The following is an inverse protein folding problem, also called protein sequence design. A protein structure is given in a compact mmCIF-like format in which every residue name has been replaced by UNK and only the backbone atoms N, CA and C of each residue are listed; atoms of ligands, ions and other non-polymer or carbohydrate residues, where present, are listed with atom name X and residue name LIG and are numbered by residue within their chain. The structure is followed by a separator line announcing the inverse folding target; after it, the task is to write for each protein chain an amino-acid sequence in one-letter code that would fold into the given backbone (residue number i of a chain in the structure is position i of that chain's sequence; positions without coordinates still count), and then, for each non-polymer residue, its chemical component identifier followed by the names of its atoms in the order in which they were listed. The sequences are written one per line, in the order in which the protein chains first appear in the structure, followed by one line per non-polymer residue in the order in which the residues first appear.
data_IF_330204445170
#
_entry.id   IF_330204445170
#
_cell.length_a   1.000
_cell.length_b   1.000
_cell.length_c   1.000
_cell.angle_alpha   90.00
_cell.angle_beta   90.00
_cell.angle_gamma   90.00
#
_symmetry.space_group_name_H-M   'P 1'
#
loop_
_entity.id
_entity.type
_entity.pdbx_description
1 polymer ?
#
# COMPACT_ATOMS: atom_id res chain seq x y z
N UNK A 1 13.95 18.91 -16.50
CA UNK A 1 14.36 18.82 -14.89
C UNK A 1 13.22 18.54 -14.23
N UNK A 2 12.69 17.29 -13.32
CA UNK A 2 11.44 17.16 -13.31
C UNK A 2 11.07 18.90 -12.10
N UNK A 3 10.08 19.72 -11.62
CA UNK A 3 10.11 20.16 -10.73
C UNK A 3 9.78 19.34 -9.39
N UNK A 4 10.73 19.87 -8.44
CA UNK A 4 10.42 19.42 -6.75
C UNK A 4 8.76 18.97 -6.27
N UNK A 5 8.64 17.45 -6.88
CA UNK A 5 7.65 16.95 -6.07
C UNK A 5 6.69 16.09 -7.59
N UNK A 6 7.24 16.71 -8.94
CA UNK A 6 6.20 15.72 -9.68
C UNK A 6 6.63 14.29 -9.83
N UNK A 7 7.82 13.91 -9.25
CA UNK A 7 7.92 12.78 -9.29
C UNK A 7 7.71 11.82 -7.45
N UNK A 8 7.38 12.67 -6.60
CA UNK A 8 7.21 11.99 -5.48
C UNK A 8 5.92 11.96 -5.57
N UNK A 9 5.55 10.37 -4.90
CA UNK A 9 4.37 9.83 -4.74
C UNK A 9 4.41 10.25 -3.37
N UNK A 10 3.12 9.64 -3.24
CA UNK A 10 2.10 9.21 -1.34
C UNK A 10 1.64 8.06 -0.89
N UNK A 11 1.83 7.28 -0.01
CA UNK A 11 0.48 6.63 0.37
C UNK A 11 -0.48 6.89 1.07
N UNK A 12 -1.54 6.61 1.17
CA UNK A 12 -2.81 7.35 1.84
C UNK A 12 -3.48 5.58 2.56
N UNK A 13 -4.15 6.45 4.10
CA UNK A 13 -4.86 5.20 4.69
C UNK A 13 -6.02 6.64 5.50
N UNK A 14 -7.22 6.20 5.10
CA UNK A 14 -8.48 7.09 5.59
C UNK A 14 -9.56 6.52 5.95
N UNK A 15 -9.86 7.17 7.46
CA UNK A 15 -11.04 6.37 8.38
C UNK A 15 -12.00 8.11 7.75
N UNK A 16 -13.16 7.13 7.97
CA UNK A 16 -14.41 8.00 7.77
C UNK A 16 -15.54 7.32 9.25
N UNK A 17 -15.80 7.97 9.53
CA UNK A 17 -16.80 7.72 10.83
C UNK A 17 -18.18 8.72 10.52
N UNK A 18 -19.12 8.02 10.33
CA UNK A 18 -20.26 8.53 10.41
C UNK A 18 -21.33 7.59 11.18
N UNK A 19 -21.96 7.91 12.54
CA UNK A 19 -22.37 7.65 13.37
C UNK A 19 -21.40 6.27 14.02
N UNK A 20 -22.06 5.13 13.55
CA UNK A 20 -21.52 3.71 13.93
C UNK A 20 -20.57 2.94 12.96
N UNK A 21 -20.70 3.52 11.80
CA UNK A 21 -20.56 3.38 10.30
C UNK A 21 -18.81 3.71 10.36
N UNK A 22 -17.96 3.06 10.67
CA UNK A 22 -16.51 3.49 9.80
C UNK A 22 -16.13 2.57 8.47
N UNK A 23 -15.70 3.80 7.79
CA UNK A 23 -15.27 3.42 6.40
C UNK A 23 -14.04 3.49 6.66
N UNK A 24 -13.12 2.52 5.78
CA UNK A 24 -11.44 2.73 5.62
C UNK A 24 -11.47 1.96 4.43
N UNK A 25 -10.16 3.51 4.12
CA UNK A 25 -10.29 2.99 2.65
C UNK A 25 -7.77 3.00 2.68
N UNK A 26 -7.58 2.51 1.73
CA UNK A 26 -6.10 2.76 1.92
C UNK A 26 -5.65 2.54 0.56
N UNK A 27 -4.52 3.41 -0.20
CA UNK A 27 -3.66 3.01 -1.14
C UNK A 27 -2.00 3.03 -0.78
N UNK A 28 -1.43 2.30 -0.99
CA UNK A 28 -0.01 1.80 -1.00
C UNK A 28 0.00 1.24 0.63
N UNK A 29 1.01 0.61 1.12
CA UNK A 29 1.43 -0.10 2.59
C UNK A 29 1.29 0.75 4.11
N UNK A 30 0.76 1.73 3.63
CA UNK A 30 0.00 2.50 4.98
C UNK A 30 -0.93 1.21 5.67
N UNK A 31 -1.40 1.65 6.66
CA UNK A 31 -2.34 0.48 7.53
C UNK A 31 -3.27 0.93 8.57
N UNK A 32 -4.44 0.84 8.60
CA UNK A 32 -5.44 0.77 9.61
C UNK A 32 -5.57 -0.31 10.63
N UNK A 33 -6.12 0.10 11.76
CA UNK A 33 -5.82 -0.76 13.01
C UNK A 33 -7.25 -0.68 14.19
N UNK A 34 -7.73 -1.20 13.80
CA UNK A 34 -8.66 -1.36 14.60
C UNK A 34 -9.19 -1.94 16.74
N UNK A 35 -8.75 -1.14 17.58
CA UNK A 35 -8.68 -1.25 18.49
C UNK A 35 -9.95 -1.36 19.90
N UNK A 36 -10.95 -2.28 20.08
CA UNK A 36 -11.44 -1.82 20.61
C UNK A 36 -11.64 -2.49 22.20
N UNK A 37 -12.67 -1.81 22.56
CA UNK A 37 -12.29 -2.21 24.33
C UNK A 37 -12.98 -3.20 24.75
N UNK A 38 -11.74 -4.19 25.15
CA UNK A 38 -12.41 -5.85 25.63
C UNK A 38 -12.49 -6.43 24.08
N UNK A 39 -12.13 -6.27 22.76
CA UNK A 39 -12.11 -7.30 21.66
C UNK A 39 -10.84 -7.17 21.27
N UNK A 40 -10.79 -8.51 20.25
CA UNK A 40 -9.19 -8.26 19.50
C UNK A 40 -8.93 -7.15 18.91
N UNK A 41 -7.26 -7.12 18.32
CA UNK A 41 -6.91 -5.98 17.37
C UNK A 41 -7.40 -6.57 16.36
N UNK A 42 -7.82 -5.63 15.62
CA UNK A 42 -8.03 -5.83 14.29
C UNK A 42 -7.44 -5.56 13.28
N UNK A 43 -7.03 -5.80 11.93
CA UNK A 43 -6.39 -5.41 10.88
C UNK A 43 -7.38 -4.83 9.70
N UNK A 44 -7.71 -3.72 9.72
CA UNK A 44 -8.62 -3.40 8.54
C UNK A 44 -8.56 -2.60 7.07
N UNK A 45 -6.73 -3.22 6.63
CA UNK A 45 -6.42 -2.74 5.18
C UNK A 45 -5.43 -3.71 5.28
N UNK A 46 -5.61 -4.10 3.89
CA UNK A 46 -4.62 -5.20 3.57
C UNK A 46 -3.09 -3.84 2.68
N UNK A 47 -2.21 -4.29 2.72
CA UNK A 47 -0.75 -3.61 2.31
C UNK A 47 -0.73 -3.28 0.71
N UNK A 48 -0.71 -3.34 -0.23
CA UNK A 48 -0.47 -2.82 -1.52
C UNK A 48 1.05 -3.13 -2.07
N UNK A 49 0.67 -4.65 -1.92
CA UNK A 49 2.91 -4.84 -1.97
C UNK A 49 2.41 -5.95 -3.06
N UNK A 50 3.57 -5.60 -4.19
CA UNK A 50 3.80 -5.99 -5.51
C UNK A 50 4.41 -7.83 -4.69
N UNK A 51 5.11 -7.75 -4.08
CA UNK A 51 5.84 -9.55 -3.08
C UNK A 51 4.27 -9.90 -3.12
N UNK A 52 3.56 -9.73 -2.26
CA UNK A 52 2.22 -10.63 -1.49
C UNK A 52 1.19 -10.39 -2.51
N UNK A 53 0.95 -9.62 -3.44
CA UNK A 53 -0.08 -9.30 -4.45
C UNK A 53 0.35 -9.84 -5.99
N UNK A 54 -0.61 -11.20 -5.86
CA UNK A 54 -0.38 -11.74 -7.61
C UNK A 54 -1.22 -11.07 -8.66
N UNK A 55 -2.35 -10.43 -8.43
CA UNK A 55 -3.17 -9.25 -8.85
C UNK A 55 -2.56 -8.33 -9.58
N UNK A 56 -1.99 -7.75 -8.56
CA UNK A 56 -1.01 -6.27 -8.69
C UNK A 56 0.42 -6.14 -9.60
N UNK A 57 0.97 -7.44 -9.81
CA UNK A 57 1.79 -8.22 -10.23
C UNK A 57 1.66 -8.36 -11.67
N UNK A 58 0.37 -9.36 -12.01
CA UNK A 58 -0.35 -9.06 -12.89
C UNK A 58 -0.65 -8.04 -13.96
N UNK A 59 -1.29 -7.07 -13.29
CA UNK A 59 -1.49 -5.72 -13.41
C UNK A 59 -0.53 -4.92 -14.05
N UNK A 60 0.55 -4.61 -13.23
CA UNK A 60 2.07 -3.94 -13.60
C UNK A 60 2.37 -4.60 -15.05
N UNK A 61 2.36 -6.13 -15.07
CA UNK A 61 2.98 -6.95 -16.37
C UNK A 61 1.77 -6.98 -17.53
N UNK A 62 0.39 -6.64 -17.17
CA UNK A 62 -0.23 -6.43 -18.12
C UNK A 62 0.17 -5.25 -18.83
N UNK A 63 0.46 -4.11 -18.05
CA UNK A 63 0.37 -2.62 -18.54
C UNK A 63 2.07 -2.49 -19.11
N UNK A 64 2.66 -3.87 -19.32
CA UNK A 64 4.43 -3.44 -20.03
C UNK A 64 5.34 -3.44 -18.89
N UNK A 65 5.13 -3.44 -17.61
CA UNK A 65 5.76 -3.23 -16.83
C UNK A 65 6.60 -4.70 -16.19
N UNK A 66 7.43 -4.15 -15.47
CA UNK A 66 8.24 -5.74 -14.78
C UNK A 66 8.65 -5.47 -13.45
N UNK A 67 8.02 -6.69 -12.17
CA UNK A 67 8.03 -6.34 -10.85
C UNK A 67 9.64 -6.85 -11.02
N UNK A 68 10.56 -6.39 -9.94
CA UNK A 68 11.80 -6.67 -9.37
C UNK A 68 12.13 -6.57 -7.87
N UNK A 69 12.72 -7.02 -7.07
CA UNK A 69 13.17 -6.65 -5.80
C UNK A 69 14.13 -5.30 -6.21
N UNK A 70 13.45 -3.79 -5.62
CA UNK A 70 14.30 -2.92 -5.61
C UNK A 70 15.76 -3.24 -4.46
N UNK A 71 16.80 -3.21 -4.46
CA UNK A 71 18.26 -3.30 -4.62
C UNK A 71 18.77 -1.61 -4.29
N UNK A 72 17.85 -1.01 -3.14
CA UNK A 72 18.30 0.64 -2.94
C UNK A 72 19.79 0.73 -2.56
N UNK A 73 20.52 0.09 -2.24
CA UNK A 73 21.86 0.07 -2.28
C UNK A 73 23.20 -0.34 -3.68
N UNK A 74 22.48 -0.31 -4.76
CA UNK A 74 23.00 -0.68 -6.03
C UNK A 74 23.60 -1.90 -6.34
N UNK A 75 23.21 -2.90 -5.30
CA UNK A 75 23.96 -3.94 -5.81
C UNK A 75 23.58 -5.07 -6.63
N UNK A 76 24.43 -6.17 -7.14
CA UNK A 76 23.99 -6.74 -8.24
C UNK A 76 22.78 -7.93 -7.30
N UNK A 77 21.61 -8.44 -8.02
CA UNK A 77 20.87 -9.20 -7.64
C UNK A 77 21.56 -10.83 -8.39
N UNK A 78 21.85 -11.56 -7.47
CA UNK A 78 22.48 -12.72 -7.76
C UNK A 78 21.41 -13.76 -7.85
#
# INVERSE_FOLDING_TARGET
MAISGEVSGTTATLVVINGFTVTVESVGDSRCILDTQGGEVQLLTVDNCLEKNAEERERVSASGGEVGRLNLFGGQEF
#
